data_IF_791290107967
#
_entry.id   IF_791290107967
#
_cell.length_a   1.000
_cell.length_b   1.000
_cell.length_c   1.000
_cell.angle_alpha   90.00
_cell.angle_beta   90.00
_cell.angle_gamma   90.00
#
_symmetry.space_group_name_H-M   'P 1'
#
loop_
_entity.id
_entity.type
_entity.pdbx_description
1 polymer ?
#
# COMPACT_ATOMS: atom_id res chain seq x y z
N UNK A 1 4.70 7.62 -24.52
CA UNK A 1 4.88 8.33 -23.17
C UNK A 1 5.06 7.49 -21.73
N UNK A 2 3.71 6.53 -21.99
CA UNK A 2 3.19 5.52 -20.97
C UNK A 2 4.01 4.17 -21.17
N UNK A 3 4.96 3.83 -22.17
CA UNK A 3 5.37 2.85 -22.86
C UNK A 3 6.05 2.13 -21.87
N UNK A 4 6.68 2.91 -20.78
CA UNK A 4 7.83 1.90 -20.04
C UNK A 4 6.58 1.53 -18.51
N UNK A 5 4.99 2.23 -18.69
CA UNK A 5 4.14 1.60 -17.85
C UNK A 5 3.17 0.64 -18.56
N UNK A 6 3.43 0.43 -19.90
CA UNK A 6 3.21 -0.74 -20.74
C UNK A 6 3.49 -1.70 -21.09
N UNK A 7 4.75 -2.04 -21.17
CA UNK A 7 5.66 -2.76 -21.69
C UNK A 7 6.89 -3.23 -20.77
N UNK A 8 6.66 -2.14 -19.25
CA UNK A 8 7.91 -2.53 -18.24
C UNK A 8 6.98 -3.11 -17.07
N UNK A 9 6.20 -3.83 -17.73
CA UNK A 9 5.60 -4.81 -16.29
C UNK A 9 5.23 -6.31 -17.27
N UNK A 10 5.78 -7.32 -16.22
CA UNK A 10 5.78 -8.43 -17.28
C UNK A 10 4.34 -9.07 -17.43
N UNK A 11 3.68 -9.17 -18.37
CA UNK A 11 2.48 -9.32 -18.25
C UNK A 11 1.95 -10.89 -19.60
N UNK A 12 3.03 -11.93 -18.31
CA UNK A 12 2.94 -13.07 -18.57
C UNK A 12 2.34 -13.71 -17.65
N UNK A 13 1.72 -12.80 -16.83
CA UNK A 13 0.74 -13.75 -15.93
C UNK A 13 -0.19 -13.05 -16.30
N UNK A 14 -1.70 -13.13 -17.06
CA UNK A 14 -2.72 -13.38 -17.39
C UNK A 14 -3.59 -11.80 -16.71
N UNK A 15 -4.64 -11.01 -16.83
CA UNK A 15 -5.19 -9.97 -15.85
C UNK A 15 -4.23 -9.19 -15.38
N UNK A 16 -3.33 -9.34 -15.28
CA UNK A 16 -2.21 -8.62 -14.47
C UNK A 16 -1.76 -7.18 -14.80
N UNK A 17 -1.91 -6.88 -16.60
CA UNK A 17 -2.34 -5.81 -17.26
C UNK A 17 -1.98 -6.17 -18.66
N UNK A 18 -1.96 -5.20 -19.20
CA UNK A 18 -1.60 -4.95 -21.10
C UNK A 18 -2.85 -3.89 -21.30
N UNK A 19 -2.74 -4.33 -22.77
CA UNK A 19 -3.86 -2.53 -23.39
C UNK A 19 -4.83 -2.80 -23.28
N UNK A 20 -5.67 -4.32 -22.60
CA UNK A 20 -7.22 -4.63 -22.71
C UNK A 20 -7.38 -3.79 -21.18
N UNK A 21 -6.24 -4.09 -20.23
CA UNK A 21 -6.52 -3.35 -18.85
C UNK A 21 -6.55 -1.36 -19.09
N UNK A 22 -5.42 -1.34 -20.09
CA UNK A 22 -5.51 0.02 -20.14
C UNK A 22 -6.38 0.77 -20.71
N UNK A 23 -7.23 0.18 -21.59
CA UNK A 23 -8.42 0.61 -22.14
C UNK A 23 -9.76 0.42 -21.30
N UNK A 24 -9.49 -0.16 -20.56
CA UNK A 24 -10.87 -0.86 -20.05
C UNK A 24 -11.55 0.64 -19.39
N UNK A 25 -11.24 1.51 -19.44
CA UNK A 25 -11.73 3.40 -18.91
C UNK A 25 -11.10 4.33 -19.72
N UNK A 26 -11.99 4.47 -20.45
CA UNK A 26 -11.30 5.85 -21.57
C UNK A 26 -11.16 6.74 -20.20
N UNK A 27 -9.67 7.73 -20.83
CA UNK A 27 -9.25 8.78 -19.90
C UNK A 27 -9.49 9.96 -19.51
N UNK A 28 -10.47 10.18 -20.15
CA UNK A 28 -12.01 11.19 -20.00
C UNK A 28 -12.75 10.86 -18.43
N UNK A 29 -13.34 9.48 -18.39
CA UNK A 29 -14.05 8.58 -17.76
C UNK A 29 -13.04 8.75 -16.25
N UNK A 30 -11.59 8.44 -16.29
CA UNK A 30 -11.23 8.25 -15.43
C UNK A 30 -11.13 9.49 -14.42
N UNK A 31 -10.49 10.37 -14.87
CA UNK A 31 -10.31 11.72 -15.09
C UNK A 31 -11.46 12.49 -13.95
N UNK A 32 -12.79 12.24 -14.80
CA UNK A 32 -13.78 12.49 -14.20
C UNK A 32 -14.58 12.03 -12.59
N UNK A 33 -14.50 10.55 -12.68
CA UNK A 33 -13.98 9.52 -11.51
C UNK A 33 -13.05 10.28 -10.21
N UNK A 34 -12.45 10.16 -11.18
CA UNK A 34 -10.90 10.96 -9.90
C UNK A 34 -11.70 12.24 -9.46
N UNK A 35 -12.01 13.19 -10.20
CA UNK A 35 -12.32 14.21 -9.43
C UNK A 35 -13.49 14.26 -8.70
N UNK A 36 -14.67 13.64 -9.11
CA UNK A 36 -15.77 13.32 -8.43
C UNK A 36 -15.43 13.09 -6.88
N UNK A 37 -14.51 11.40 -6.94
CA UNK A 37 -13.98 11.22 -5.38
C UNK A 37 -12.83 11.82 -4.97
N UNK A 38 -12.64 12.57 -5.65
CA UNK A 38 -11.01 13.70 -4.68
C UNK A 38 -12.14 14.80 -3.95
N UNK A 39 -13.25 15.18 -4.52
CA UNK A 39 -14.07 16.48 -4.78
C UNK A 39 -14.67 15.68 -2.76
N UNK A 40 -15.68 14.66 -3.10
CA UNK A 40 -16.62 14.41 -1.94
C UNK A 40 -15.51 13.78 -0.57
N UNK A 41 -14.20 13.34 -0.97
CA UNK A 41 -13.76 12.52 -0.03
C UNK A 41 -12.40 13.29 0.69
N UNK A 42 -11.56 14.39 -0.42
CA UNK A 42 -10.60 15.23 -0.25
C UNK A 42 -11.46 16.39 1.22
N UNK A 43 -12.50 16.72 0.84
CA UNK A 43 -13.02 17.68 2.63
C UNK A 43 -12.99 16.80 3.73
N UNK A 44 -13.42 15.45 3.64
CA UNK A 44 -13.88 14.33 4.95
C UNK A 44 -12.27 14.48 5.42
N UNK A 45 -11.21 13.83 4.41
CA UNK A 45 -10.17 13.41 4.94
C UNK A 45 -9.53 14.89 5.55
N UNK A 46 -9.27 16.10 5.21
CA UNK A 46 -9.10 17.08 5.49
C UNK A 46 -9.85 18.05 7.17
N UNK A 47 -11.28 17.57 6.90
CA UNK A 47 -11.77 17.71 8.52
C UNK A 47 -11.16 16.11 9.26
N UNK A 48 -10.99 15.36 9.21
CA UNK A 48 -11.11 14.15 9.93
C UNK A 48 -9.54 14.27 10.39
N UNK A 49 -8.23 15.00 9.54
CA UNK A 49 -7.38 15.28 9.86
C UNK A 49 -7.07 16.65 10.96
N UNK A 50 -7.81 17.46 10.91
CA UNK A 50 -8.12 18.45 11.91
C UNK A 50 -8.27 17.92 12.88
N UNK A 51 -9.68 16.84 13.20
CA UNK A 51 -10.21 16.75 14.15
C UNK A 51 -9.76 15.36 15.19
N UNK A 52 -8.38 15.06 14.28
CA UNK A 52 -7.76 14.27 15.41
C UNK A 52 -7.65 14.64 16.30
N UNK A 53 -7.59 13.68 17.53
CA UNK A 53 -7.44 13.79 18.91
C UNK A 53 -5.63 13.73 18.58
N UNK A 54 -4.90 14.88 19.49
CA UNK A 54 -3.31 14.70 19.67
C UNK A 54 -3.40 13.68 20.32
N UNK A 55 -2.37 12.92 19.89
CA UNK A 55 -1.45 11.75 20.99
C UNK A 55 -0.95 12.14 21.36
N UNK A 56 -1.17 11.91 22.93
CA UNK A 56 -0.19 12.18 23.91
C UNK A 56 1.28 12.28 23.93
N UNK A 57 2.07 12.89 23.17
CA UNK A 57 3.68 12.64 22.57
C UNK A 57 4.48 13.27 24.38
N UNK A 58 4.06 12.86 24.95
CA UNK A 58 4.94 12.57 26.25
C UNK A 58 5.78 11.82 26.24
N UNK A 59 6.93 12.02 25.50
CA UNK A 59 7.68 10.75 25.09
C UNK A 59 8.88 11.01 26.28
N UNK A 60 9.02 10.23 26.76
CA UNK A 60 10.02 10.49 27.88
C UNK A 60 11.50 9.87 27.38
N UNK A 61 12.28 11.10 27.32
CA UNK A 61 13.64 10.90 26.17
C UNK A 61 14.62 9.67 26.74
N UNK A 62 14.08 9.28 28.12
CA UNK A 62 14.80 8.36 28.97
C UNK A 62 14.30 6.69 29.28
N UNK A 63 13.42 6.44 28.30
CA UNK A 63 12.79 5.94 28.01
C UNK A 63 13.86 4.50 27.11
N UNK A 64 14.66 3.53 27.38
CA UNK A 64 15.39 2.74 26.44
C UNK A 64 14.26 1.95 25.65
N UNK A 65 14.68 1.82 24.48
CA UNK A 65 13.98 1.90 23.26
C UNK A 65 13.79 0.35 23.47
N UNK A 66 12.90 -0.40 23.49
CA UNK A 66 12.47 -1.88 23.23
C UNK A 66 13.17 -2.67 22.11
N UNK A 67 13.86 -3.34 22.59
CA UNK A 67 14.51 -4.17 21.84
C UNK A 67 14.20 -5.30 20.36
N UNK A 68 12.54 -5.14 21.01
CA UNK A 68 11.83 -5.88 19.83
C UNK A 68 11.42 -4.56 18.72
N UNK A 69 11.04 -3.39 19.55
CA UNK A 69 10.89 -2.55 17.83
C UNK A 69 12.50 -2.65 17.37
N UNK A 70 13.72 -2.87 17.88
CA UNK A 70 14.64 -2.41 16.49
C UNK A 70 14.71 -4.04 16.14
N UNK A 71 14.51 -5.48 16.64
CA UNK A 71 14.64 -6.46 15.68
C UNK A 71 13.24 -6.29 14.47
N UNK A 72 12.17 -5.69 15.01
CA UNK A 72 10.90 -5.69 14.14
C UNK A 72 11.45 -4.56 12.94
N UNK A 73 12.16 -3.48 12.76
CA UNK A 73 12.51 -2.68 12.07
C UNK A 73 13.47 -3.43 11.36
N UNK A 74 14.20 -4.05 12.25
CA UNK A 74 15.41 -4.91 11.20
C UNK A 74 14.91 -6.01 9.99
N UNK A 75 14.10 -6.55 10.75
CA UNK A 75 13.60 -7.43 9.92
C UNK A 75 12.29 -6.99 8.80
N UNK A 76 11.48 -6.11 9.15
CA UNK A 76 10.95 -5.30 8.22
C UNK A 76 11.71 -4.55 7.09
N UNK A 77 13.01 -3.96 7.75
CA UNK A 77 13.68 -2.94 6.22
C UNK A 77 14.47 -4.03 5.67
N UNK A 78 14.68 -5.87 6.04
CA UNK A 78 15.12 -6.83 5.14
C UNK A 78 14.10 -7.48 4.25
N UNK A 79 13.32 -8.17 4.75
CA UNK A 79 12.09 -8.49 3.87
C UNK A 79 12.01 -7.42 2.94
N UNK A 80 11.46 -6.25 3.28
CA UNK A 80 11.09 -5.24 2.10
C UNK A 80 12.56 -4.96 1.03
N UNK A 81 13.76 -5.04 0.97
CA UNK A 81 14.65 -4.72 0.43
C UNK A 81 14.75 -6.42 -0.27
N UNK A 82 14.70 -7.71 0.19
CA UNK A 82 14.42 -8.77 -0.59
C UNK A 82 13.12 -8.51 -1.78
N UNK A 83 11.89 -8.24 -1.17
CA UNK A 83 10.85 -7.66 -1.96
C UNK A 83 10.95 -7.06 -3.45
N UNK A 84 11.46 -5.77 -2.95
CA UNK A 84 11.71 -4.56 -3.78
C UNK A 84 12.87 -5.24 -4.52
N UNK A 85 13.86 -5.85 -4.36
CA UNK A 85 14.69 -6.75 -5.30
C UNK A 85 14.38 -7.79 -6.66
N UNK A 86 13.32 -8.51 -5.98
CA UNK A 86 12.20 -9.57 -6.66
C UNK A 86 11.76 -9.15 -7.96
N UNK A 87 10.91 -7.57 -7.30
CA UNK A 87 10.00 -6.69 -8.01
C UNK A 87 10.56 -6.27 -9.03
N UNK A 88 12.23 -5.87 -9.14
CA UNK A 88 13.05 -5.04 -9.91
C UNK A 88 13.18 -5.84 -10.92
N UNK A 89 14.18 -7.26 -10.63
CA UNK A 89 14.16 -8.40 -10.88
C UNK A 89 13.23 -8.91 -12.54
N UNK A 90 12.12 -8.99 -11.71
CA UNK A 90 10.58 -9.45 -12.50
C UNK A 90 10.28 -8.36 -13.07
N UNK A 91 10.06 -7.52 -13.33
CA UNK A 91 9.64 -6.04 -14.41
C UNK A 91 8.37 -5.87 -14.00
N UNK A 92 8.35 -6.11 -12.75
CA UNK A 92 6.90 -5.61 -12.04
C UNK A 92 6.96 -4.41 -10.70
N UNK A 93 7.59 -3.68 -11.19
CA UNK A 93 8.20 -2.09 -10.05
C UNK A 93 6.78 -1.11 -9.57
N UNK A 94 6.05 -1.47 -10.83
CA UNK A 94 4.55 -0.77 -10.46
C UNK A 94 3.95 -1.24 -9.42
N UNK A 95 4.26 -2.58 -9.24
CA UNK A 95 3.21 -3.19 -8.13
C UNK A 95 3.98 -2.64 -6.50
N UNK A 96 4.85 -1.97 -6.88
CA UNK A 96 5.14 -1.39 -5.11
C UNK A 96 4.18 -0.34 -4.77
N UNK A 97 3.38 0.38 -5.88
CA UNK A 97 2.49 1.28 -5.38
C UNK A 97 1.12 0.70 -5.03
N UNK A 98 1.33 -0.89 -5.40
CA UNK A 98 0.11 -1.52 -4.54
C UNK A 98 -0.03 -0.92 -2.92
N UNK A 99 -1.61 -1.16 -2.39
CA UNK A 99 -1.50 -0.58 -0.89
C UNK A 99 -0.72 -1.60 0.29
N UNK A 100 -0.68 -2.73 -0.46
CA UNK A 100 0.38 -3.33 0.83
C UNK A 100 1.38 -3.25 0.95
N UNK A 101 2.29 -3.39 -0.30
CA UNK A 101 4.00 -2.58 0.19
C UNK A 101 3.84 -1.29 0.64
N UNK A 102 3.06 0.20 0.12
CA UNK A 102 2.73 1.32 0.39
C UNK A 102 2.44 1.19 2.05
N UNK A 103 2.03 0.19 2.59
CA UNK A 103 1.74 0.16 4.31
C UNK A 103 2.85 -0.62 4.26
N UNK A 104 3.31 -1.44 3.98
CA UNK A 104 4.76 -1.85 4.68
C UNK A 104 5.89 -0.54 5.10
N UNK A 105 6.20 -0.10 3.62
CA UNK A 105 7.04 1.00 3.65
C UNK A 105 6.97 1.77 4.92
N UNK A 106 5.34 1.87 5.53
CA UNK A 106 5.28 3.49 6.24
C UNK A 106 5.08 2.27 7.82
N UNK A 107 4.98 1.22 7.82
CA UNK A 107 5.23 0.84 9.02
C UNK A 107 7.01 0.80 9.12
N UNK A 108 7.83 0.82 8.57
CA UNK A 108 9.15 0.51 8.43
C UNK A 108 9.39 2.20 8.90
N UNK A 109 8.98 3.25 8.22
CA UNK A 109 9.02 4.25 8.52
C UNK A 109 8.48 5.06 10.04
N UNK A 110 7.35 4.66 10.34
CA UNK A 110 6.64 4.53 11.69
C UNK A 110 7.46 3.88 13.29
N UNK A 111 8.28 2.62 12.13
CA UNK A 111 9.05 2.08 13.45
C UNK A 111 10.16 3.20 13.40
N UNK A 112 10.89 4.13 12.68
CA UNK A 112 12.41 3.95 13.04
C UNK A 112 11.96 5.44 13.16
N UNK A 113 10.80 6.64 12.65
CA UNK A 113 10.53 8.22 12.94
C UNK A 113 10.64 8.59 14.40
N UNK A 114 10.93 9.16 14.86
CA UNK A 114 10.36 9.65 15.98
C UNK A 114 9.02 10.33 16.48
N UNK A 115 8.60 9.93 17.55
CA UNK A 115 6.85 10.41 18.11
C UNK A 115 7.06 11.63 17.82
N UNK A 116 5.59 12.20 16.93
CA UNK A 116 5.27 13.57 16.98
C UNK A 116 4.10 13.34 16.16
N UNK A 117 3.10 14.50 16.26
CA UNK A 117 1.98 15.01 15.87
C UNK A 117 1.41 14.15 14.55
N UNK A 118 2.25 14.26 13.41
CA UNK A 118 2.50 13.89 12.29
C UNK A 118 2.33 12.39 12.21
N UNK A 119 3.12 11.79 12.81
CA UNK A 119 3.49 9.98 12.88
C UNK A 119 2.43 9.60 13.51
N UNK A 120 2.05 10.52 15.04
CA UNK A 120 1.00 9.67 14.98
C UNK A 120 -0.15 10.01 14.29
N UNK A 121 -0.87 10.78 13.81
CA UNK A 121 -2.28 11.16 12.58
C UNK A 121 -1.29 9.79 11.49
N UNK A 122 0.07 9.74 10.61
CA UNK A 122 0.15 8.41 10.02
C UNK A 122 -0.08 7.11 10.65
N UNK A 123 0.48 7.18 11.91
CA UNK A 123 -0.33 5.24 12.31
C UNK A 123 -1.72 5.12 12.29
N UNK A 124 -2.16 6.36 13.03
CA UNK A 124 -3.45 5.56 12.81
C UNK A 124 -4.25 5.93 10.98
N UNK A 125 -3.78 6.27 10.15
CA UNK A 125 -4.01 6.24 9.18
C UNK A 125 -3.69 4.84 8.59
N UNK A 126 -2.24 4.32 9.05
CA UNK A 126 -1.60 2.97 8.62
C UNK A 126 -2.48 2.00 9.55
N UNK A 127 -3.18 2.04 10.22
CA UNK A 127 -3.82 1.32 11.20
C UNK A 127 -5.44 1.03 10.59
N UNK A 128 -5.70 2.00 10.20
CA UNK A 128 -6.78 1.99 8.76
C UNK A 128 -7.04 1.36 7.87
N UNK A 129 -5.71 1.42 6.94
CA UNK A 129 -5.03 0.89 5.91
C UNK A 129 -4.99 -0.90 6.11
N UNK A 130 -4.48 -1.08 7.25
CA UNK A 130 -3.91 -2.38 7.24
C UNK A 130 -5.95 -3.61 7.62
N UNK A 131 -6.75 -2.76 7.94
CA UNK A 131 -8.33 -3.39 7.81
C UNK A 131 -8.30 -3.85 6.68
N UNK A 132 -8.29 -2.91 5.31
CA UNK A 132 -8.45 -3.59 4.17
C UNK A 132 -7.39 -4.58 3.95
N UNK A 133 -6.36 -5.16 4.60
CA UNK A 133 -5.44 -6.34 4.10
C UNK A 133 -6.47 -7.38 4.87
N UNK A 134 -6.91 -7.04 6.01
CA UNK A 134 -7.61 -8.16 6.52
C UNK A 134 -8.97 -8.01 5.57
N UNK A 135 -9.70 -7.29 5.07
CA UNK A 135 -10.83 -7.67 4.41
C UNK A 135 -10.24 -8.58 2.96
N UNK A 136 -9.12 -8.35 2.57
CA UNK A 136 -8.37 -8.78 1.31
C UNK A 136 -8.54 -10.58 1.58
N UNK A 137 -8.12 -10.61 2.61
CA UNK A 137 -7.51 -12.02 3.36
C UNK A 137 -8.91 -12.43 3.55
N UNK A 138 -10.21 -12.07 4.21
CA UNK A 138 -11.60 -12.61 4.11
C UNK A 138 -12.11 -12.76 3.03
N UNK A 139 -11.77 -11.60 1.58
CA UNK A 139 -12.86 -11.86 1.01
C UNK A 139 -11.87 -12.19 -0.36
N UNK A 140 -11.12 -13.31 -0.47
CA UNK A 140 -9.82 -13.61 -1.53
C UNK A 140 -10.73 -13.34 -2.90
N UNK A 141 -9.69 -12.92 -3.89
CA UNK A 141 -10.55 -13.08 -5.03
C UNK A 141 -10.77 -14.39 -5.71
N UNK A 142 -11.96 -14.16 -6.12
CA UNK A 142 -12.25 -15.72 -6.60
C UNK A 142 -11.87 -16.36 -7.53
N UNK A 143 -11.03 -15.63 -7.99
CA UNK A 143 -9.65 -16.11 -9.38
C UNK A 143 -8.82 -16.68 -8.85
N UNK A 144 -8.68 -16.75 -7.77
CA UNK A 144 -7.28 -18.01 -6.89
C UNK A 144 -7.86 -19.65 -6.49
N UNK A 145 -9.07 -19.27 -6.31
CA UNK A 145 -9.65 -20.80 -5.75
C UNK A 145 -10.13 -21.18 -7.74
N UNK A 146 -10.59 -20.19 -8.56
CA UNK A 146 -11.21 -20.78 -10.11
C UNK A 146 -9.54 -21.52 -10.61
N UNK A 147 -8.41 -20.73 -10.49
CA UNK A 147 -7.41 -21.30 -10.79
C UNK A 147 -6.69 -22.91 -11.16
N UNK A 148 -7.19 -23.44 -9.46
CA UNK A 148 -7.13 -24.93 -9.53
C UNK A 148 -7.77 -25.62 -9.67
N UNK A 149 -9.07 -25.23 -10.48
CA UNK A 149 -10.05 -26.02 -10.55
C UNK A 149 -9.89 -26.14 -12.23
N UNK A 150 -9.41 -25.43 -13.14
CA UNK A 150 -9.07 -25.49 -14.33
C UNK A 150 -7.88 -26.27 -15.02
N UNK A 151 -7.01 -27.01 -14.16
CA UNK A 151 -6.27 -28.16 -14.18
C UNK A 151 -7.16 -29.61 -14.04
N UNK A 152 -7.90 -29.88 -15.28
CA UNK A 152 -7.80 -31.45 -16.05
C UNK A 152 -8.84 -31.52 -16.80
N UNK A 153 -8.77 -32.25 -17.73
CA UNK A 153 -7.98 -33.22 -18.40
C UNK A 153 -7.60 -32.40 -19.70
#
# INVERSE_FOLDING_TARGET
MLEWAHQGVNISVPRNGGIECADFLTMKVRTLETIVVMMVFGPLFLWAMKRLTPLPTDWKEDRPEPTLKRVLLVAMCLIWGIEIGFKFSSRTVIFLLNPCHITTAMQIYLLAARPSKTVGALFRFQMNCINGAVLALAFPELDALNGSMLSKP
#
